data_IF_581257420215
#
_entry.id   IF_581257420215
#
_cell.length_a   1.000
_cell.length_b   1.000
_cell.length_c   1.000
_cell.angle_alpha   90.00
_cell.angle_beta   90.00
_cell.angle_gamma   90.00
#
_symmetry.space_group_name_H-M   'P 1'
#
loop_
_entity.id
_entity.type
_entity.pdbx_description
1 polymer ?
#
# COMPACT_ATOMS: atom_id res chain seq x y z
N UNK A 1 24.13 12.97 -7.19
CA UNK A 1 23.92 14.32 -6.67
C UNK A 1 22.62 15.03 -7.54
N UNK A 2 22.53 14.52 -8.83
CA UNK A 2 21.41 15.50 -9.71
C UNK A 2 19.66 15.00 -9.06
N UNK A 3 19.78 13.21 -8.56
CA UNK A 3 18.52 13.03 -8.50
C UNK A 3 18.18 13.60 -7.18
N UNK A 4 18.52 14.14 -6.30
CA UNK A 4 18.14 14.56 -5.08
C UNK A 4 17.35 16.22 -5.51
N UNK A 5 17.68 16.81 -6.16
CA UNK A 5 17.85 17.98 -6.88
C UNK A 5 16.29 17.89 -7.95
N UNK A 6 16.61 17.35 -8.61
CA UNK A 6 15.43 16.34 -9.19
C UNK A 6 13.97 16.49 -8.65
N UNK A 7 13.82 16.04 -7.37
CA UNK A 7 13.05 15.71 -6.62
C UNK A 7 12.86 17.05 -5.49
N UNK A 8 13.27 18.10 -5.53
CA UNK A 8 13.61 19.08 -5.23
C UNK A 8 13.63 19.16 -3.81
N UNK A 9 14.81 18.51 -3.34
CA UNK A 9 15.19 17.96 -2.23
C UNK A 9 16.57 18.73 -1.97
N UNK A 10 16.66 19.63 -1.11
CA UNK A 10 18.27 20.25 -1.03
C UNK A 10 19.53 18.97 -1.08
N UNK A 11 20.50 18.92 -1.46
CA UNK A 11 21.54 18.13 -1.59
C UNK A 11 22.33 17.16 -0.60
N UNK A 12 22.22 17.77 0.65
CA UNK A 12 22.08 17.13 2.04
C UNK A 12 21.00 16.13 2.64
N UNK A 13 19.72 16.70 2.69
CA UNK A 13 18.61 15.91 2.52
C UNK A 13 18.46 14.60 1.55
N UNK A 14 18.42 14.80 0.41
CA UNK A 14 18.06 14.12 -0.79
C UNK A 14 19.34 13.06 -0.28
N UNK A 15 20.40 13.13 -0.33
CA UNK A 15 21.30 11.48 -0.31
C UNK A 15 21.01 11.01 1.26
N UNK A 16 20.31 11.73 2.45
CA UNK A 16 19.80 10.57 3.49
C UNK A 16 18.48 10.23 3.06
N UNK A 17 17.89 10.89 2.71
CA UNK A 17 16.23 9.87 2.35
C UNK A 17 16.50 9.11 0.86
N UNK A 18 17.36 9.27 0.09
CA UNK A 18 17.82 8.09 -0.75
C UNK A 18 17.80 6.81 -0.41
N UNK A 19 19.19 7.16 0.68
CA UNK A 19 20.06 6.04 0.81
C UNK A 19 19.06 5.60 1.91
N UNK A 20 17.97 6.07 2.52
CA UNK A 20 17.13 5.39 3.60
C UNK A 20 16.07 4.90 3.01
N UNK A 21 15.50 5.37 1.63
CA UNK A 21 14.94 4.69 1.01
C UNK A 21 15.40 2.95 0.04
N UNK A 22 16.36 3.69 -0.20
CA UNK A 22 17.49 2.39 -0.47
C UNK A 22 17.26 1.38 0.56
N UNK A 23 18.10 1.39 1.91
CA UNK A 23 18.78 0.59 2.66
C UNK A 23 17.76 0.30 4.21
N UNK A 24 16.63 0.94 4.37
CA UNK A 24 16.16 0.77 5.10
C UNK A 24 14.24 0.38 4.85
N UNK A 25 13.91 0.53 3.65
CA UNK A 25 12.85 0.15 3.80
C UNK A 25 11.50 1.01 3.57
N UNK A 26 11.74 2.55 3.46
CA UNK A 26 11.28 3.58 4.13
C UNK A 26 10.58 3.43 2.64
N UNK A 27 9.64 3.83 2.60
CA UNK A 27 8.38 3.92 1.66
C UNK A 27 8.42 5.97 1.33
N UNK A 28 8.68 5.89 0.08
CA UNK A 28 8.41 7.69 -0.35
C UNK A 28 7.00 8.05 -0.23
N UNK A 29 6.83 9.52 0.58
CA UNK A 29 5.89 9.88 0.54
C UNK A 29 4.83 10.21 -0.97
N UNK A 30 3.54 9.94 -0.92
CA UNK A 30 3.21 10.17 -2.37
C UNK A 30 3.53 11.30 -2.90
N UNK A 31 3.70 12.04 -2.65
CA UNK A 31 4.24 13.19 -3.88
C UNK A 31 5.98 12.63 -4.55
N UNK A 32 6.26 12.15 -3.37
CA UNK A 32 7.70 12.15 -3.75
C UNK A 32 7.28 10.42 -4.70
N UNK A 33 6.82 9.50 -4.55
CA UNK A 33 6.67 8.35 -5.09
C UNK A 33 6.43 8.94 -6.50
N UNK A 34 5.44 9.72 -6.97
CA UNK A 34 5.04 10.17 -8.21
C UNK A 34 6.15 10.60 -8.64
N UNK A 35 7.06 11.78 -7.93
CA UNK A 35 8.14 12.41 -8.95
C UNK A 35 9.09 11.32 -9.25
N UNK A 36 9.11 9.91 -8.21
CA UNK A 36 10.09 9.33 -8.63
C UNK A 36 9.69 8.37 -10.15
N UNK A 37 8.39 7.71 -9.88
CA UNK A 37 8.07 7.21 -10.89
C UNK A 37 7.86 8.16 -12.67
N UNK A 38 7.84 9.54 -12.57
CA UNK A 38 8.20 10.48 -13.21
C UNK A 38 9.64 10.06 -13.87
N UNK A 39 10.59 10.39 -13.12
CA UNK A 39 11.55 10.86 -13.24
C UNK A 39 12.59 9.08 -13.63
N UNK A 40 11.65 8.02 -13.44
CA UNK A 40 12.30 6.69 -13.84
C UNK A 40 11.19 6.38 -14.90
N UNK A 41 10.39 6.96 -15.62
CA UNK A 41 9.60 6.85 -16.23
C UNK A 41 8.93 5.28 -16.25
N UNK A 42 8.63 5.33 -15.19
CA UNK A 42 7.76 3.76 -14.88
C UNK A 42 6.21 4.02 -15.25
N UNK A 43 5.70 2.46 -15.93
CA UNK A 43 4.37 2.54 -16.30
C UNK A 43 3.09 2.59 -15.23
N UNK A 44 3.50 3.58 -13.58
CA UNK A 44 2.92 3.20 -12.40
C UNK A 44 2.81 4.76 -12.06
N UNK A 45 1.81 4.98 -11.77
CA UNK A 45 1.75 6.07 -10.56
C UNK A 45 2.37 6.78 -9.43
N UNK A 46 2.84 5.44 -8.64
CA UNK A 46 3.55 5.15 -7.70
C UNK A 46 4.76 4.95 -7.87
N UNK A 47 6.00 4.92 -7.04
CA UNK A 47 7.43 4.24 -7.43
C UNK A 47 7.44 2.98 -6.41
N UNK A 48 7.09 2.33 -7.17
CA UNK A 48 7.61 0.45 -5.97
C UNK A 48 6.72 0.92 -4.82
N UNK A 49 5.11 1.40 -4.90
CA UNK A 49 4.54 1.66 -3.72
C UNK A 49 2.85 0.97 -3.92
N UNK A 50 2.74 -0.21 -3.57
CA UNK A 50 1.63 -1.15 -4.06
C UNK A 50 0.44 -0.72 -3.07
N UNK A 51 0.84 0.26 -2.20
CA UNK A 51 -0.22 0.58 -0.87
C UNK A 51 -0.81 1.48 -1.52
N UNK A 52 -0.22 2.66 -2.13
CA UNK A 52 -0.76 3.90 -1.93
C UNK A 52 -1.25 3.21 -3.83
N UNK A 53 -1.23 2.15 -4.60
CA UNK A 53 -1.87 1.70 -5.42
C UNK A 53 -3.21 1.33 -5.18
N UNK A 54 -2.99 0.96 -3.73
CA UNK A 54 -4.13 -0.04 -3.59
C UNK A 54 -5.71 0.98 -3.01
N UNK A 55 -4.92 2.11 -2.16
CA UNK A 55 -5.75 3.57 -1.71
C UNK A 55 -6.96 3.63 -2.95
N UNK A 56 -5.77 3.77 -4.47
CA UNK A 56 -6.76 4.73 -5.59
C UNK A 56 -7.74 3.44 -6.17
N UNK A 57 -7.64 2.19 -5.84
CA UNK A 57 -8.24 1.82 -6.33
C UNK A 57 -9.62 1.40 -5.03
N UNK A 58 -10.65 0.72 -5.69
CA UNK A 58 -12.27 0.16 -5.18
C UNK A 58 -12.47 -0.54 -4.42
N UNK A 59 -10.92 -0.54 -3.27
CA UNK A 59 -10.32 -1.49 -2.02
C UNK A 59 -11.73 -2.03 -1.48
N UNK A 60 -12.71 -1.01 -0.66
CA UNK A 60 -13.66 -1.39 -0.14
C UNK A 60 -14.48 -2.16 -0.95
N UNK A 61 -14.77 -2.11 -1.91
CA UNK A 61 -15.86 -3.33 -2.82
C UNK A 61 -14.66 -4.57 -3.01
N UNK A 62 -13.18 -4.32 -3.37
CA UNK A 62 -12.16 -5.47 -3.71
C UNK A 62 -11.77 -6.40 -1.91
N UNK A 63 -12.16 -5.50 -0.92
CA UNK A 63 -11.89 -6.54 0.34
C UNK A 63 -13.35 -7.30 0.67
N UNK A 64 -14.76 -6.61 0.78
CA UNK A 64 -16.06 -7.19 0.78
C UNK A 64 -16.08 -8.48 -0.11
N UNK A 65 -15.78 -7.89 -1.82
CA UNK A 65 -15.82 -9.49 -2.58
C UNK A 65 -15.27 -10.33 -2.05
N UNK A 66 -14.04 -10.21 -1.75
CA UNK A 66 -13.21 -11.63 -1.40
C UNK A 66 -13.51 -11.88 -0.18
N UNK A 67 -14.41 -11.06 0.98
CA UNK A 67 -15.00 -11.84 1.58
C UNK A 67 -16.16 -12.68 1.38
N UNK A 68 -16.77 -12.54 0.64
CA UNK A 68 -18.22 -12.44 0.80
C UNK A 68 -17.83 -14.27 -0.72
N UNK A 69 -16.87 -13.94 -1.67
CA UNK A 69 -16.45 -14.76 -2.24
C UNK A 69 -15.72 -16.45 -1.80
N UNK A 70 -15.21 -16.33 -0.01
CA UNK A 70 -14.51 -16.99 0.70
C UNK A 70 -15.62 -17.16 1.88
N UNK A 71 -16.97 -16.84 1.51
CA UNK A 71 -18.24 -16.86 2.84
C UNK A 71 -17.60 -16.70 4.08
N UNK A 72 -16.93 -15.49 4.50
CA UNK A 72 -16.54 -15.01 5.73
C UNK A 72 -17.65 -14.44 5.96
N UNK A 73 -17.98 -14.25 7.27
CA UNK A 73 -18.19 -12.98 7.94
C UNK A 73 -17.05 -12.08 8.05
N UNK A 74 -17.97 -10.75 8.66
CA UNK A 74 -16.98 -9.92 9.04
C UNK A 74 -16.28 -10.04 10.40
N UNK A 75 -16.81 -10.53 11.36
CA UNK A 75 -16.29 -11.52 12.31
C UNK A 75 -14.84 -12.21 11.86
N UNK A 76 -15.10 -13.04 10.85
CA UNK A 76 -13.94 -14.15 10.78
C UNK A 76 -12.93 -13.25 9.94
N UNK A 77 -13.23 -12.63 9.29
CA UNK A 77 -11.99 -11.99 8.80
C UNK A 77 -11.34 -10.61 9.29
N UNK A 78 -11.87 -10.47 10.40
CA UNK A 78 -10.88 -9.59 11.62
C UNK A 78 -10.56 -10.50 12.53
N UNK A 79 -10.85 -11.51 12.81
CA UNK A 79 -9.92 -12.85 13.22
C UNK A 79 -8.44 -12.79 12.32
N UNK A 80 -8.73 -13.28 11.47
CA UNK A 80 -8.07 -13.69 10.28
C UNK A 80 -6.89 -12.35 10.43
N UNK A 81 -7.39 -11.53 10.36
CA UNK A 81 -6.44 -10.14 10.35
C UNK A 81 -5.34 -9.45 11.50
N UNK A 82 -6.27 -9.86 12.71
CA UNK A 82 -6.29 -9.74 13.87
C UNK A 82 -6.78 -7.98 14.16
N UNK A 83 -7.83 -7.88 13.85
CA UNK A 83 -8.87 -7.48 14.18
C UNK A 83 -9.81 -6.69 14.66
N UNK A 84 -10.59 -5.80 14.69
CA UNK A 84 -12.27 -5.65 15.28
C UNK A 84 -12.83 -5.56 13.94
N UNK A 85 -14.81 -6.24 14.25
CA UNK A 85 -15.83 -6.32 13.31
C UNK A 85 -15.65 -4.83 12.79
N UNK A 86 -15.58 -3.60 13.59
CA UNK A 86 -15.74 -2.47 13.32
C UNK A 86 -14.55 -1.76 12.50
N UNK A 87 -13.31 -2.77 12.32
CA UNK A 87 -12.13 -2.34 11.40
C UNK A 87 -12.75 -2.67 10.17
N UNK A 88 -13.57 -3.77 9.98
CA UNK A 88 -13.98 -4.41 8.65
C UNK A 88 -14.74 -3.80 7.86
N UNK A 89 -15.86 -3.29 9.19
CA UNK A 89 -16.58 -1.74 8.45
C UNK A 89 -16.32 -0.80 8.26
N UNK A 90 -15.51 -0.50 8.82
CA UNK A 90 -15.01 0.72 7.83
C UNK A 90 -14.20 0.82 6.94
N UNK A 91 -13.56 -0.32 6.63
CA UNK A 91 -12.68 -0.36 5.06
C UNK A 91 -13.84 -0.43 4.15
N UNK A 92 -14.90 -1.66 4.52
CA UNK A 92 -15.79 -1.49 3.30
C UNK A 92 -16.47 -0.90 3.03
N UNK A 93 -15.82 0.45 3.99
CA UNK A 93 -16.83 1.54 3.77
C UNK A 93 -15.96 2.77 3.19
N UNK A 94 -14.94 1.95 2.82
CA UNK A 94 -13.94 3.34 2.38
C UNK A 94 -13.40 4.20 3.34
N UNK A 95 -13.44 3.84 4.94
CA UNK A 95 -12.20 4.78 5.75
C UNK A 95 -11.13 3.98 5.97
N UNK A 96 -10.46 4.88 5.89
CA UNK A 96 -8.58 5.12 5.50
C UNK A 96 -8.42 3.74 6.34
N UNK A 97 -7.74 3.09 5.82
CA UNK A 97 -6.33 2.02 6.13
C UNK A 97 -5.20 1.99 6.29
N UNK A 98 -4.42 1.53 7.40
CA UNK A 98 -2.94 1.64 7.50
C UNK A 98 -2.24 0.30 6.77
N UNK A 99 -1.06 1.52 6.33
CA UNK A 99 0.10 0.34 5.31
C UNK A 99 -0.01 -1.20 6.34
N UNK A 100 0.16 -1.27 7.48
CA UNK A 100 0.19 -2.78 8.49
C UNK A 100 -0.94 -3.65 7.99
N UNK A 101 -1.98 -2.59 7.85
CA UNK A 101 -3.50 -3.87 7.32
C UNK A 101 -3.37 -4.16 5.95
N UNK A 102 -2.82 -3.10 5.20
CA UNK A 102 -2.90 -3.24 4.00
C UNK A 102 -2.15 -4.26 3.93
N UNK A 103 -0.67 -4.79 3.88
CA UNK A 103 0.08 -6.11 3.86
C UNK A 103 -0.44 -7.06 4.10
N UNK A 104 -1.06 -7.47 5.29
CA UNK A 104 -1.93 -8.09 5.99
C UNK A 104 -3.01 -8.65 5.10
N UNK A 105 -3.42 -8.06 4.87
CA UNK A 105 -4.58 -8.40 3.62
C UNK A 105 -4.02 -8.73 2.30
N UNK A 106 -2.71 -8.14 1.44
CA UNK A 106 -2.33 -8.17 0.79
C UNK A 106 -2.10 -9.89 0.56
N UNK A 107 -1.23 -10.38 1.72
CA UNK A 107 -0.73 -11.49 2.13
C UNK A 107 -1.74 -12.44 1.90
N UNK A 108 -3.12 -12.38 3.26
CA UNK A 108 -4.52 -13.21 2.96
C UNK A 108 -4.93 -13.55 1.60
N UNK A 109 -5.08 -12.43 0.68
CA UNK A 109 -5.53 -12.73 -0.62
C UNK A 109 -4.06 -13.36 -1.53
N UNK A 110 -3.64 -13.25 -1.81
CA UNK A 110 -2.31 -13.43 -2.37
C UNK A 110 -1.95 -15.37 -1.95
N UNK A 111 -2.27 -15.44 -0.72
CA UNK A 111 -1.92 -17.15 -0.06
C UNK A 111 -3.02 -17.76 -0.60
N UNK A 112 -4.43 -17.31 -1.03
CA UNK A 112 -5.62 -18.08 -1.90
C UNK A 112 -5.71 -17.71 -3.01
N UNK A 113 -4.89 -17.02 -3.83
CA UNK A 113 -5.09 -17.05 -5.12
C UNK A 113 -3.61 -17.79 -6.12
N UNK A 114 -3.03 -18.34 -5.00
CA UNK A 114 -2.04 -19.71 -5.04
C UNK A 114 -2.86 -20.58 -5.50
N UNK A 115 -3.72 -21.46 -6.01
CA UNK A 115 -4.09 -22.97 -6.61
C UNK A 115 -2.79 -23.68 -6.69
N UNK A 116 -2.84 -24.85 -6.33
CA UNK A 116 -1.77 -25.47 -6.56
C UNK A 116 -1.25 -26.14 -8.41
#
# INVERSE_FOLDING_TARGET
>A
MDLALKLGLNEKQGRYIIKDYETRGLYPPPELSIKLAKIFNLNTKYFYDEYYGFLDMDYPNIIKNYRLENNLSKTKLAKLLSTTYETIIRWEKGENISRQYYKKLNKLMQLTTKEP
#
